data_IF_015545379446
#
_entry.id   IF_015545379446
#
_cell.length_a   1.000
_cell.length_b   1.000
_cell.length_c   1.000
_cell.angle_alpha   90.00
_cell.angle_beta   90.00
_cell.angle_gamma   90.00
#
_symmetry.space_group_name_H-M   'P 1'
#
loop_
_entity.id
_entity.type
_entity.pdbx_description
1 polymer ?
#
# COMPACT_ATOMS: atom_id res chain seq x y z
N UNK A 1 -10.87 -11.15 1.97
CA UNK A 1 -10.43 -11.93 0.80
C UNK A 1 -8.74 -12.15 0.66
N UNK A 2 -8.25 -13.29 0.67
CA UNK A 2 -7.17 -13.75 1.11
C UNK A 2 -5.93 -13.96 -0.49
N UNK A 3 -4.73 -13.78 -0.34
CA UNK A 3 -3.55 -13.91 -1.17
C UNK A 3 -2.60 -14.76 -1.08
N UNK A 4 -2.59 -15.82 -1.82
CA UNK A 4 -1.85 -16.75 -2.48
C UNK A 4 -0.94 -16.96 -2.90
N UNK A 5 0.60 -16.53 -3.08
CA UNK A 5 1.40 -16.35 -3.24
C UNK A 5 1.99 -17.43 -4.77
N UNK A 6 1.52 -17.28 -6.05
CA UNK A 6 2.02 -19.33 -6.78
C UNK A 6 3.74 -19.03 -7.08
N UNK A 7 4.45 -18.00 -6.31
CA UNK A 7 6.17 -17.84 -7.03
C UNK A 7 6.65 -17.56 -5.35
N UNK A 8 8.25 -18.92 -5.30
CA UNK A 8 8.64 -18.65 -4.09
C UNK A 8 9.69 -16.87 -4.22
N UNK A 9 8.84 -16.77 -2.56
CA UNK A 9 9.30 -14.83 -2.71
C UNK A 9 10.45 -14.94 -1.18
N UNK A 10 11.46 -14.43 -1.76
CA UNK A 10 12.82 -14.85 -0.83
C UNK A 10 12.64 -13.42 0.13
N UNK A 11 13.25 -13.87 1.41
CA UNK A 11 13.45 -12.64 2.40
C UNK A 11 13.90 -11.60 2.22
N UNK A 12 13.17 -10.50 2.66
CA UNK A 12 13.72 -9.12 2.46
C UNK A 12 12.99 -8.34 1.14
N UNK A 13 12.27 -9.39 0.54
CA UNK A 13 12.08 -8.83 -0.91
C UNK A 13 10.81 -7.92 -0.31
N UNK A 14 11.06 -6.53 -1.23
CA UNK A 14 10.09 -5.61 -1.03
C UNK A 14 8.81 -5.20 -2.39
N UNK A 15 7.80 -4.57 -1.63
CA UNK A 15 7.09 -4.42 -2.79
C UNK A 15 6.91 -2.88 -2.46
N UNK A 16 6.74 -2.04 -3.67
CA UNK A 16 6.43 -0.41 -3.24
C UNK A 16 7.28 0.27 -4.40
N UNK A 17 7.02 1.55 -4.27
CA UNK A 17 6.12 2.43 -2.98
C UNK A 17 4.75 2.18 -2.94
N UNK A 18 3.92 2.35 -2.77
CA UNK A 18 2.24 2.25 -2.80
C UNK A 18 2.17 3.42 -3.15
N UNK A 19 1.27 3.77 -4.28
CA UNK A 19 0.58 5.09 -5.01
C UNK A 19 -0.71 5.45 -3.76
N UNK A 20 -0.38 5.60 -3.09
CA UNK A 20 -1.20 6.24 -1.88
C UNK A 20 -2.27 6.77 -2.14
N UNK A 21 -2.09 7.79 -2.93
CA UNK A 21 -2.78 9.15 -3.66
C UNK A 21 -3.12 8.52 -4.68
N UNK A 22 -2.95 7.20 -4.80
CA UNK A 22 -4.35 6.94 -6.02
C UNK A 22 -5.34 5.74 -5.01
N UNK A 23 -5.44 5.73 -3.56
CA UNK A 23 -6.74 5.16 -3.12
C UNK A 23 -7.57 5.62 -1.68
N UNK A 24 -8.44 5.33 -1.35
CA UNK A 24 -9.08 6.33 -0.78
C UNK A 24 -8.68 6.54 1.07
N UNK A 25 -8.09 5.30 1.39
CA UNK A 25 -7.38 5.33 2.62
C UNK A 25 -5.90 4.53 2.59
N UNK A 26 -4.90 4.49 3.03
CA UNK A 26 -3.94 3.98 3.59
C UNK A 26 -4.33 2.13 3.51
N UNK A 27 -4.19 1.34 2.60
CA UNK A 27 -4.38 -0.18 3.20
C UNK A 27 -3.98 -0.77 4.52
N UNK A 28 -2.77 -0.39 4.94
CA UNK A 28 -2.45 -0.39 6.39
C UNK A 28 -3.61 -0.92 7.16
N UNK A 29 -4.37 0.58 7.34
CA UNK A 29 -5.82 0.26 8.11
C UNK A 29 -6.66 -0.48 7.71
N UNK A 30 -6.96 -0.52 6.47
CA UNK A 30 -8.27 -1.92 6.04
C UNK A 30 -7.79 -3.13 6.52
N UNK A 31 -6.33 -3.18 6.34
CA UNK A 31 -6.16 -4.64 6.32
C UNK A 31 -6.18 -5.05 8.05
N UNK A 32 -5.76 -4.20 8.80
CA UNK A 32 -5.83 -4.12 10.15
C UNK A 32 -7.00 -3.83 10.78
N UNK A 33 -8.10 -3.31 10.13
CA UNK A 33 -9.34 -3.33 10.79
C UNK A 33 -10.06 -4.88 10.68
N UNK A 34 -9.53 -5.42 9.36
CA UNK A 34 -9.95 -7.12 9.36
C UNK A 34 -9.08 -8.05 10.31
N UNK A 35 -8.71 -7.75 11.23
CA UNK A 35 -7.97 -8.32 12.20
C UNK A 35 -9.06 -9.17 12.86
N UNK A 36 -8.85 -10.49 12.78
CA UNK A 36 -10.10 -11.64 13.46
C UNK A 36 -8.85 -12.82 13.62
N UNK A 37 -9.66 -13.75 15.30
CA UNK A 37 -9.14 -15.20 15.03
C UNK A 37 -9.57 -16.14 13.97
N UNK A 38 -10.56 -15.52 13.48
CA UNK A 38 -11.36 -16.84 12.57
C UNK A 38 -10.97 -16.20 11.15
N UNK A 39 -9.94 -16.62 10.64
CA UNK A 39 -9.93 -15.91 9.07
C UNK A 39 -11.21 -16.77 8.30
N UNK A 40 -11.83 -15.84 7.88
CA UNK A 40 -12.91 -16.13 6.96
C UNK A 40 -12.87 -17.24 5.44
N UNK A 41 -13.71 -18.06 5.29
CA UNK A 41 -13.59 -18.49 3.73
C UNK A 41 -13.97 -18.22 2.70
N UNK A 42 -14.07 -16.51 3.11
CA UNK A 42 -13.60 -15.62 1.69
C UNK A 42 -12.63 -15.70 0.31
N UNK A 43 -13.23 -15.93 -0.55
CA UNK A 43 -12.15 -16.32 -1.49
C UNK A 43 -11.09 -15.85 -1.34
N UNK A 44 -9.70 -16.89 -1.99
CA UNK A 44 -8.22 -16.67 -2.03
C UNK A 44 -7.85 -16.55 -3.74
N UNK A 45 -7.60 -15.32 -3.77
CA UNK A 45 -6.47 -14.91 -5.12
C UNK A 45 -5.43 -15.33 -5.23
N UNK A 46 -4.83 -16.54 -6.08
CA UNK A 46 -3.84 -16.85 -6.35
C UNK A 46 -3.01 -16.04 -7.63
N UNK A 47 -2.08 -15.21 -6.96
CA UNK A 47 -1.25 -14.32 -7.83
C UNK A 47 0.45 -14.56 -7.51
N UNK A 48 1.14 -14.31 -8.55
CA UNK A 48 2.58 -13.83 -8.42
C UNK A 48 2.81 -12.55 -8.40
N UNK A 49 3.14 -11.96 -6.88
CA UNK A 49 2.76 -10.54 -6.45
C UNK A 49 4.75 -9.92 -6.91
N UNK A 50 5.36 -10.86 -8.05
CA UNK A 50 6.42 -9.77 -8.43
C UNK A 50 5.81 -9.15 -10.02
N UNK A 51 5.11 -9.57 -10.64
CA UNK A 51 4.13 -9.26 -11.61
C UNK A 51 2.94 -8.50 -11.45
N UNK A 52 2.69 -8.52 -10.31
CA UNK A 52 1.73 -7.06 -9.62
C UNK A 52 2.77 -6.35 -8.58
N UNK A 53 3.96 -5.65 -9.31
CA UNK A 53 4.55 -4.70 -8.62
C UNK A 53 4.31 -3.56 -9.02
N UNK A 54 4.17 -3.49 -10.50
CA UNK A 54 3.36 -1.92 -11.27
C UNK A 54 2.63 -1.08 -10.17
N UNK A 55 2.71 -0.08 -9.75
CA UNK A 55 1.78 0.77 -9.15
C UNK A 55 0.67 0.59 -9.03
N UNK A 56 0.19 0.51 -10.38
CA UNK A 56 -1.49 0.44 -10.96
C UNK A 56 -1.46 -0.84 -9.73
N UNK A 57 -0.87 -2.15 -10.50
CA UNK A 57 -1.27 -3.62 -10.43
C UNK A 57 -1.29 -4.08 -8.93
N UNK A 58 -0.09 -2.93 -8.27
CA UNK A 58 0.15 -3.16 -6.80
C UNK A 58 -1.34 -3.37 -5.49
N UNK A 59 -1.95 -1.71 -5.85
CA UNK A 59 -3.37 -2.24 -5.27
C UNK A 59 -4.36 -3.25 -5.28
N UNK A 60 -4.12 -3.55 -6.16
CA UNK A 60 -5.09 -5.06 -6.63
C UNK A 60 -5.02 -5.86 -6.00
N UNK A 61 -3.87 -6.35 -5.29
CA UNK A 61 -3.64 -7.28 -4.44
C UNK A 61 -2.96 -7.25 -3.16
N UNK A 62 -2.49 -6.03 -2.56
CA UNK A 62 -2.09 -5.55 -1.49
C UNK A 62 -3.40 -5.42 -0.72
N UNK A 63 -4.71 -5.24 -1.03
CA UNK A 63 -5.75 -4.97 -0.72
C UNK A 63 -6.44 -6.15 -0.12
N UNK A 64 -5.91 -7.16 -0.95
CA UNK A 64 -6.28 -8.27 -0.68
C UNK A 64 -5.40 -9.80 0.43
N UNK A 65 -4.50 -8.65 1.16
CA UNK A 65 -3.67 -9.17 2.21
C UNK A 65 -4.73 -9.39 3.42
N UNK A 66 -4.80 -10.49 4.42
CA UNK A 66 -4.71 -10.21 5.77
C UNK A 66 -4.39 -10.04 6.35
N UNK A 67 -5.13 -9.61 7.50
CA UNK A 67 -4.02 -9.86 8.97
C UNK A 67 -3.58 -11.11 9.18
N UNK A 68 -2.30 -10.86 10.10
CA UNK A 68 -1.88 -12.34 10.61
C UNK A 68 -2.91 -12.12 12.02
N UNK A 69 -3.44 -13.43 12.85
CA UNK A 69 -3.71 -13.59 13.90
C UNK A 69 -2.31 -13.33 14.90
N UNK A 70 -1.49 -14.24 14.50
CA UNK A 70 -0.17 -14.12 15.45
C UNK A 70 0.77 -13.33 14.82
N UNK A 71 1.99 -13.18 15.94
CA UNK A 71 2.99 -12.72 15.15
C UNK A 71 3.98 -13.78 14.36
N UNK A 72 3.28 -15.36 15.24
CA UNK A 72 4.13 -16.47 14.20
C UNK A 72 3.54 -16.53 12.88
N UNK A 73 2.87 -16.05 12.51
CA UNK A 73 2.31 -16.79 11.08
C UNK A 73 2.56 -15.13 10.45
N UNK A 74 2.94 -13.94 10.51
CA UNK A 74 3.21 -12.49 10.00
C UNK A 74 4.48 -13.70 9.10
N UNK A 75 4.33 -13.13 7.52
CA UNK A 75 5.31 -13.36 6.89
C UNK A 75 5.36 -12.29 6.19
N UNK A 76 5.04 -11.28 6.25
CA UNK A 76 4.93 -9.86 5.63
C UNK A 76 4.79 -8.42 6.30
N UNK A 77 5.48 -7.72 6.66
CA UNK A 77 5.42 -6.51 7.43
C UNK A 77 5.54 -5.02 6.08
N UNK A 78 4.86 -4.30 6.83
CA UNK A 78 4.80 -2.63 6.89
C UNK A 78 5.94 -1.72 6.83
N UNK A 79 6.58 -1.52 6.31
CA UNK A 79 7.77 -0.67 6.40
C UNK A 79 7.51 0.82 6.09
N UNK A 80 8.11 1.73 6.39
CA UNK A 80 7.24 3.70 6.08
C UNK A 80 8.74 4.30 6.01
N UNK A 81 9.12 4.40 5.05
CA UNK A 81 10.52 5.82 4.80
C UNK A 81 10.12 6.45 4.95
N UNK A 82 10.25 7.40 6.05
CA UNK A 82 10.36 8.78 6.36
C UNK A 82 11.14 9.92 5.33
N UNK A 83 12.11 9.41 4.87
CA UNK A 83 12.86 10.15 3.76
C UNK A 83 12.13 10.16 2.54
N UNK A 84 11.32 9.22 1.75
CA UNK A 84 10.22 9.33 1.02
C UNK A 84 8.71 9.96 1.36
N UNK A 85 8.29 9.67 2.26
CA UNK A 85 7.02 9.75 2.95
C UNK A 85 6.17 7.98 1.88
N UNK A 86 6.79 6.91 1.89
CA UNK A 86 6.35 6.52 1.27
C UNK A 86 6.03 4.97 1.87
N UNK A 87 5.29 4.27 2.08
CA UNK A 87 5.03 3.18 2.55
C UNK A 87 5.41 1.69 1.59
N UNK A 88 5.95 0.79 2.20
CA UNK A 88 6.43 -0.63 1.17
C UNK A 88 6.32 -2.04 2.02
N UNK A 89 5.90 -2.84 1.73
CA UNK A 89 5.77 -4.21 2.27
C UNK A 89 6.72 -5.03 1.91
N UNK A 90 7.50 -5.61 3.32
CA UNK A 90 8.33 -6.65 2.56
C UNK A 90 8.38 -7.99 3.41
N UNK A 91 8.77 -8.53 3.01
CA UNK A 91 8.94 -10.28 3.33
C UNK A 91 9.76 -10.22 4.54
N UNK A 92 9.17 -11.09 5.71
CA UNK A 92 10.01 -11.22 7.08
C UNK A 92 10.83 -12.48 6.75
N UNK A 93 10.58 -13.53 6.19
CA UNK A 93 11.08 -14.61 6.00
C UNK A 93 10.92 -15.08 4.23
N UNK A 94 11.94 -16.39 4.05
CA UNK A 94 11.54 -16.96 2.39
C UNK A 94 9.84 -17.58 2.67
N UNK A 95 9.48 -17.66 1.59
CA UNK A 95 7.74 -17.96 1.34
C UNK A 95 7.78 -18.29 0.04
N UNK A 96 6.82 -19.96 0.43
CA UNK A 96 6.84 -20.67 -0.87
C UNK A 96 5.90 -20.46 -1.45
N UNK A 97 5.88 -21.44 -2.49
CA UNK A 97 4.58 -21.14 -3.10
C UNK A 97 3.18 -21.69 -2.85
N UNK A 98 2.56 -21.45 -3.12
CA UNK A 98 1.13 -22.00 -1.90
C UNK A 98 1.01 -21.13 -0.96
N UNK A 99 1.68 -20.93 -0.37
CA UNK A 99 1.56 -19.75 1.38
C UNK A 99 0.61 -18.52 1.13
N UNK A 100 0.43 -18.43 1.64
CA UNK A 100 -0.53 -16.91 2.10
C UNK A 100 0.43 -16.09 2.94
N UNK A 101 -0.15 -14.61 1.90
CA UNK A 101 0.86 -13.64 2.18
C UNK A 101 0.12 -12.88 3.58
N UNK A 102 0.38 -12.83 4.72
CA UNK A 102 0.22 -12.30 5.82
C UNK A 102 0.44 -11.03 6.53
N UNK A 103 -0.14 -9.96 7.23
CA UNK A 103 0.54 -8.92 7.54
C UNK A 103 -0.40 -8.72 9.31
N UNK A 104 0.83 -8.48 9.89
CA UNK A 104 0.56 -8.34 10.87
C UNK A 104 0.56 -6.76 11.47
N UNK A 105 0.10 -6.00 12.02
CA UNK A 105 -0.15 -4.80 12.55
C UNK A 105 -0.16 -4.70 14.01
N UNK A 106 1.06 -4.09 14.28
CA UNK A 106 1.38 -3.59 15.71
C UNK A 106 0.98 -2.21 15.93
N UNK A 107 0.11 -1.86 17.18
CA UNK A 107 -0.67 -0.33 17.02
C UNK A 107 1.17 0.46 16.98
N UNK A 108 2.23 0.17 17.04
CA UNK A 108 3.02 1.11 16.86
C UNK A 108 3.99 1.49 15.45
N UNK A 109 3.42 -0.26 14.58
CA UNK A 109 3.71 0.14 13.20
C UNK A 109 2.39 1.21 12.19
N UNK A 110 1.30 1.38 12.52
CA UNK A 110 0.28 2.41 12.45
C UNK A 110 0.54 3.74 13.27
N UNK A 111 1.39 3.89 14.08
CA UNK A 111 1.59 4.93 14.71
C UNK A 111 1.78 6.20 13.78
N UNK A 112 2.99 5.88 12.77
CA UNK A 112 3.37 6.43 11.76
C UNK A 112 2.25 7.27 10.88
N UNK A 113 1.36 6.45 10.02
CA UNK A 113 0.57 6.43 9.71
C UNK A 113 -0.50 7.17 9.71
N UNK A 114 -0.84 7.30 11.09
CA UNK A 114 -1.72 7.88 12.20
C UNK A 114 -1.17 9.21 12.43
N UNK A 115 -0.34 9.72 12.73
CA UNK A 115 0.48 10.96 13.19
C UNK A 115 0.58 11.74 11.49
N UNK A 116 1.04 10.81 10.52
CA UNK A 116 0.49 11.74 9.63
C UNK A 116 -0.74 12.37 9.21
N UNK A 117 -2.17 11.21 9.22
CA UNK A 117 -3.28 10.99 8.50
C UNK A 117 -3.86 12.91 9.73
N UNK A 118 -3.56 12.62 11.07
CA UNK A 118 -3.79 13.83 12.08
C UNK A 118 -3.10 14.75 12.03
N UNK A 119 -1.97 15.42 11.29
CA UNK A 119 -1.43 16.18 10.98
C UNK A 119 -1.84 16.98 9.72
N UNK A 120 -2.86 16.11 9.26
CA UNK A 120 -3.63 16.77 8.21
C UNK A 120 -4.35 17.92 8.58
N UNK A 121 -4.27 18.90 8.48
CA UNK A 121 -5.14 19.87 9.33
C UNK A 121 -6.49 20.07 8.70
N UNK A 122 -6.76 19.77 7.79
CA UNK A 122 -8.02 19.26 6.75
C UNK A 122 -9.06 18.32 7.43
N UNK A 123 -8.62 17.08 7.73
CA UNK A 123 -8.42 15.75 8.14
C UNK A 123 -8.94 16.05 9.39
N UNK A 124 -8.02 16.85 9.87
CA UNK A 124 -8.26 17.02 11.65
C UNK A 124 -9.63 17.76 11.82
N UNK A 125 -9.82 19.13 11.03
CA UNK A 125 -11.23 19.86 11.26
C UNK A 125 -12.41 19.11 10.86
N UNK A 126 -11.97 18.19 9.89
CA UNK A 126 -13.05 16.91 9.52
C UNK A 126 -14.14 16.33 10.01
N UNK A 127 -12.84 15.85 11.08
CA UNK A 127 -13.02 14.60 12.03
C UNK A 127 -13.84 15.10 13.10
N UNK A 128 -13.50 16.58 13.84
CA UNK A 128 -13.78 17.08 14.99
C UNK A 128 -15.75 17.62 14.53
N UNK A 129 -16.03 17.38 12.78
CA UNK A 129 -17.11 17.56 12.91
C UNK A 129 -17.32 19.50 11.79
N UNK A 130 -16.34 19.69 11.71
CA UNK A 130 -16.49 21.41 11.25
C UNK A 130 -16.33 21.18 9.55
N UNK A 131 -17.40 21.64 9.14
CA UNK A 131 -17.36 21.36 7.57
C UNK A 131 -16.83 22.81 6.74
N UNK A 132 -15.03 22.55 6.35
CA UNK A 132 -14.04 23.14 5.60
C UNK A 132 -14.96 23.39 4.63
N UNK A 133 -15.36 25.16 4.63
CA UNK A 133 -15.52 25.60 3.18
C UNK A 133 -14.52 25.41 2.27
N UNK A 134 -14.89 24.87 0.79
CA UNK A 134 -14.06 24.54 -0.40
C UNK A 134 -13.40 26.38 -0.56
N UNK A 135 -12.53 26.39 0.32
CA UNK A 135 -11.38 27.34 -0.77
C UNK A 135 -10.48 27.35 -2.12
N UNK A 136 -10.51 28.13 -2.68
CA UNK A 136 -9.53 27.31 -4.30
C UNK A 136 -7.98 27.04 -4.19
N UNK A 137 -7.97 26.42 -3.02
CA UNK A 137 -6.68 25.71 -2.60
C UNK A 137 -7.19 24.67 -3.05
N UNK A 138 -8.18 23.65 -2.54
CA UNK A 138 -9.14 22.52 -3.31
C UNK A 138 -8.88 22.53 -4.51
N UNK A 139 -9.07 23.78 -5.46
CA UNK A 139 -9.14 23.12 -6.61
C UNK A 139 -7.94 23.18 -7.53
N UNK A 140 -6.78 24.17 -6.82
CA UNK A 140 -5.56 24.04 -7.20
C UNK A 140 -5.21 22.07 -6.80
N UNK A 141 -4.96 22.07 -5.83
CA UNK A 141 -4.14 20.89 -5.33
C UNK A 141 -5.14 20.16 -6.39
N UNK A 142 -6.76 20.40 -6.66
CA UNK A 142 -7.27 19.01 -7.62
C UNK A 142 -6.70 19.39 -8.98
N UNK A 143 -6.65 20.23 -9.13
CA UNK A 143 -6.02 20.52 -10.44
C UNK A 143 -4.37 20.02 -10.89
N UNK A 144 -4.04 19.82 -9.75
CA UNK A 144 -2.91 19.49 -9.59
C UNK A 144 -2.50 18.04 -9.44
N UNK A 145 -3.51 17.35 -9.30
CA UNK A 145 -3.46 16.09 -8.78
C UNK A 145 -4.26 15.42 -10.15
N UNK A 146 -5.11 16.18 -10.78
CA UNK A 146 -5.97 15.73 -12.11
C UNK A 146 -4.85 15.59 -13.19
N UNK A 147 -3.62 16.61 -13.34
CA UNK A 147 -2.74 17.19 -14.24
C UNK A 147 -1.48 16.85 -13.35
N UNK A 148 -1.08 14.83 -13.53
CA UNK A 148 -0.06 15.04 -12.86
C UNK A 148 1.32 14.78 -14.08
N UNK A 149 0.74 15.23 -15.54
CA UNK A 149 1.61 15.04 -16.42
C UNK A 149 2.72 16.72 -16.92
N UNK A 150 2.61 17.98 -15.74
CA UNK A 150 3.44 18.96 -15.68
C UNK A 150 4.74 18.95 -14.68
N UNK A 151 5.21 17.93 -13.68
CA UNK A 151 6.28 17.88 -12.65
C UNK A 151 6.89 16.11 -12.89
N UNK A 152 6.60 15.37 -13.66
CA UNK A 152 7.11 13.96 -13.85
C UNK A 152 8.30 14.24 -14.94
N UNK A 153 8.82 14.78 -14.52
CA UNK A 153 10.91 14.30 -15.67
C UNK A 153 10.22 14.06 -16.28
N UNK A 154 10.33 14.04 -17.66
CA UNK A 154 10.31 13.64 -18.95
C UNK A 154 11.62 12.79 -19.64
N UNK A 155 12.51 12.37 -18.47
CA UNK A 155 13.91 11.27 -17.81
C UNK A 155 13.65 10.25 -17.64
N UNK A 156 12.95 9.77 -17.08
CA UNK A 156 12.69 8.77 -16.44
C UNK A 156 12.13 7.53 -17.42
N UNK A 157 10.92 8.10 -17.84
CA UNK A 157 10.19 7.41 -18.75
C UNK A 157 11.11 6.97 -20.11
N UNK A 158 12.26 7.70 -20.98
CA UNK A 158 13.27 7.35 -21.91
C UNK A 158 13.92 5.68 -21.44
N UNK A 159 14.25 5.35 -20.68
CA UNK A 159 15.23 4.80 -19.49
C UNK A 159 14.67 3.26 -20.20
N UNK A 160 13.41 3.18 -19.99
CA UNK A 160 12.59 2.53 -20.28
C UNK A 160 12.14 1.59 -22.19
N UNK A 161 12.41 2.39 -22.94
CA UNK A 161 11.71 2.19 -24.39
C UNK A 161 12.63 2.21 -25.09
N UNK A 162 14.28 2.18 -24.64
CA UNK A 162 15.26 1.48 -25.85
C UNK A 162 15.87 0.71 -25.48
N UNK A 163 15.33 -0.27 -26.03
CA UNK A 163 15.69 -1.74 -26.07
C UNK A 163 15.18 -2.96 -26.51
N UNK A 164 14.64 -2.98 -27.52
CA UNK A 164 14.07 -4.20 -28.35
C UNK A 164 13.46 -3.41 -30.04
N UNK A 165 14.47 -3.44 -30.55
CA UNK A 165 14.25 -3.39 -32.26
C UNK A 165 14.49 -4.98 -32.47
N UNK A 166 13.40 -5.44 -32.75
CA UNK A 166 13.44 -6.92 -33.82
C UNK A 166 12.10 -6.51 -35.00
#
# INVERSE_FOLDING_TARGET
MGMITTNVLEESLSFGPLPTSLMIAEPAYLIAQTTTDRLSELPTIYADPKRLSDPIRLIEWVCNLRCARCPSEQNMELIYCHQLSQSFYRTTRRIEAGEELLIWFRRQDLQPLVTEYLNNLYISEAWIGHTVKATDLLQKDYEQFVNPHKSFNTEYCKLYYDGKKY
#
